data_IF_435386325878
#
_entry.id   IF_435386325878
#
_cell.length_a   1.000
_cell.length_b   1.000
_cell.length_c   1.000
_cell.angle_alpha   90.00
_cell.angle_beta   90.00
_cell.angle_gamma   90.00
#
_symmetry.space_group_name_H-M   'P 1'
#
loop_
_entity.id
_entity.type
_entity.pdbx_description
1 polymer ?
#
# COMPACT_ATOMS: atom_id res chain seq x y z
N UNK A 1 -11.51 -3.60 7.25
CA UNK A 1 -11.64 -3.42 5.85
C UNK A 1 -10.39 -3.45 4.88
N UNK A 2 -10.69 -3.81 3.49
CA UNK A 2 -9.99 -4.12 2.50
C UNK A 2 -9.12 -3.07 2.15
N UNK A 3 -7.80 -3.34 1.48
CA UNK A 3 -7.45 -2.48 0.46
C UNK A 3 -7.53 -2.94 -0.83
N UNK A 4 -8.24 -4.02 -1.07
CA UNK A 4 -8.15 -4.33 -2.73
C UNK A 4 -9.85 -4.52 -2.60
N UNK A 5 -10.31 -3.62 -3.82
CA UNK A 5 -11.80 -4.37 -3.70
C UNK A 5 -12.08 -5.85 -4.51
N UNK A 6 -13.23 -6.09 -4.59
CA UNK A 6 -13.28 -7.13 -5.06
C UNK A 6 -13.10 -7.40 -6.77
N UNK A 7 -12.97 -6.39 -7.56
CA UNK A 7 -12.81 -6.29 -8.27
C UNK A 7 -11.20 -6.39 -8.85
N UNK A 8 -10.30 -6.58 -7.77
CA UNK A 8 -8.90 -6.44 -7.80
C UNK A 8 -8.31 -5.10 -8.43
N UNK A 9 -9.22 -3.95 -7.57
CA UNK A 9 -8.74 -2.65 -7.65
C UNK A 9 -8.21 -2.28 -6.10
N UNK A 10 -7.12 -1.13 -6.34
CA UNK A 10 -6.92 -0.89 -4.75
C UNK A 10 -8.51 0.12 -4.53
N UNK A 11 -8.61 0.18 -3.14
CA UNK A 11 -9.50 0.93 -2.40
C UNK A 11 -8.91 2.29 -1.90
N UNK A 12 -9.98 3.16 -1.83
CA UNK A 12 -9.14 4.78 -1.99
C UNK A 12 -7.97 4.86 -0.63
N UNK A 13 -8.00 3.73 0.47
CA UNK A 13 -7.51 3.88 1.23
C UNK A 13 -6.02 3.04 0.93
N UNK A 14 -6.17 1.91 -0.16
CA UNK A 14 -4.66 1.03 -0.70
C UNK A 14 -4.16 2.21 -1.26
N UNK A 15 -4.97 2.84 -2.64
CA UNK A 15 -4.03 3.77 -3.15
C UNK A 15 -3.07 4.46 -2.58
N UNK A 16 -3.70 5.50 -1.66
CA UNK A 16 -3.34 6.16 -0.95
C UNK A 16 -1.90 5.42 -0.14
N UNK A 17 -1.30 4.35 0.34
CA UNK A 17 -0.31 3.49 0.90
C UNK A 17 0.62 2.91 -0.51
N UNK A 18 -0.53 2.73 -1.98
CA UNK A 18 0.15 2.56 -2.67
C UNK A 18 1.82 3.76 -2.98
N UNK A 19 0.45 4.75 -3.17
CA UNK A 19 1.16 6.51 -3.44
C UNK A 19 2.51 6.45 -2.48
N UNK A 20 2.17 6.27 -0.70
CA UNK A 20 3.15 6.40 -0.02
C UNK A 20 4.89 5.53 -0.19
N UNK A 21 4.13 4.19 -0.79
CA UNK A 21 5.06 3.53 -0.79
C UNK A 21 6.33 3.94 -2.01
N UNK A 22 5.38 4.34 -3.32
CA UNK A 22 6.63 4.57 -4.36
C UNK A 22 7.12 5.88 -3.89
N UNK A 23 6.52 6.79 -3.16
CA UNK A 23 7.14 7.70 -2.62
C UNK A 23 8.78 7.56 -1.50
N UNK A 24 9.00 6.45 -1.41
CA UNK A 24 9.85 5.81 -0.69
C UNK A 24 10.23 5.28 0.39
N UNK A 25 8.63 5.97 1.33
CA UNK A 25 8.24 5.64 3.20
C UNK A 25 8.03 4.20 2.45
N UNK A 26 8.50 3.75 3.77
CA UNK A 26 8.51 2.12 4.26
C UNK A 26 8.02 1.71 5.08
N UNK A 27 8.04 2.55 6.17
CA UNK A 27 7.31 2.25 7.79
C UNK A 27 6.20 2.45 7.67
N UNK A 28 5.49 1.42 8.55
CA UNK A 28 3.80 1.57 8.54
C UNK A 28 3.61 3.14 9.79
N UNK A 29 4.41 3.67 10.24
CA UNK A 29 4.32 4.94 10.82
C UNK A 29 4.40 6.06 9.82
N UNK A 30 5.01 6.11 9.16
CA UNK A 30 5.67 6.88 8.15
C UNK A 30 4.34 7.18 7.13
N UNK A 31 3.97 5.86 6.66
CA UNK A 31 2.80 5.76 5.64
C UNK A 31 1.54 6.43 6.14
N UNK A 32 1.22 5.59 7.82
CA UNK A 32 -0.22 6.19 8.37
C UNK A 32 -0.35 8.01 8.38
N UNK A 33 1.12 8.47 8.75
CA UNK A 33 1.10 9.77 9.11
C UNK A 33 0.97 10.68 7.51
N UNK A 34 1.37 9.94 6.56
CA UNK A 34 1.20 10.86 5.04
C UNK A 34 0.32 10.21 4.57
N UNK A 35 -0.54 9.05 4.60
CA UNK A 35 -2.01 8.97 4.59
C UNK A 35 -2.74 9.38 5.05
N UNK A 36 -2.95 9.87 6.12
CA UNK A 36 -4.11 10.29 7.33
C UNK A 36 -4.67 9.49 7.82
N UNK A 37 -3.76 8.10 7.84
CA UNK A 37 -5.12 6.78 8.35
C UNK A 37 -4.24 5.91 9.51
N UNK A 38 -5.06 5.58 10.20
CA UNK A 38 -4.88 5.03 11.50
C UNK A 38 -3.90 4.17 11.35
N UNK A 39 -2.89 3.85 12.25
CA UNK A 39 -1.44 2.87 12.21
C UNK A 39 -2.06 1.64 12.30
N UNK A 40 -2.80 0.88 12.97
CA UNK A 40 -3.48 -0.45 12.71
C UNK A 40 -3.88 -0.71 11.24
N UNK A 41 -4.78 0.05 10.47
CA UNK A 41 -5.39 0.37 9.23
C UNK A 41 -4.10 0.35 8.52
N UNK A 42 -3.08 0.89 8.88
CA UNK A 42 -1.89 0.59 8.10
C UNK A 42 -1.53 -0.82 8.24
N UNK A 43 -0.98 -1.06 8.79
CA UNK A 43 -0.59 -2.42 9.48
C UNK A 43 -1.07 -3.32 8.62
N UNK A 44 -2.52 -3.82 8.74
CA UNK A 44 -3.62 -4.45 8.25
C UNK A 44 -3.30 -4.64 6.66
N UNK A 45 -3.38 -3.03 5.77
CA UNK A 45 -3.55 -2.98 4.81
C UNK A 45 -2.02 -3.28 3.90
N UNK A 46 -1.37 -3.06 4.93
CA UNK A 46 0.18 -3.56 4.12
C UNK A 46 0.09 -4.76 4.16
N UNK A 47 -0.26 -5.86 5.22
CA UNK A 47 -0.41 -7.38 5.14
C UNK A 47 -1.30 -7.97 4.08
N UNK A 48 -1.88 -7.65 3.54
CA UNK A 48 -3.01 -7.38 2.76
C UNK A 48 -2.34 -7.16 1.66
N UNK A 49 -2.06 -6.02 0.98
CA UNK A 49 -0.80 -5.91 -0.34
C UNK A 49 -0.05 -6.70 -0.40
N UNK A 50 1.27 -7.65 0.69
CA UNK A 50 2.09 -8.18 0.47
C UNK A 50 1.65 -9.40 0.35
N UNK A 51 0.45 -9.86 0.99
CA UNK A 51 -0.49 -11.57 0.48
C UNK A 51 -0.81 -10.76 -0.74
N UNK A 52 -1.44 -9.63 -1.48
CA UNK A 52 -1.64 -10.06 -2.74
C UNK A 52 -0.64 -9.55 -3.89
N UNK A 53 0.44 -9.75 -3.33
CA UNK A 53 2.19 -9.56 -4.36
C UNK A 53 1.83 -8.25 -5.08
N UNK A 54 1.25 -7.37 -4.17
CA UNK A 54 1.37 -6.04 -4.78
C UNK A 54 2.85 -4.86 -3.73
N UNK A 55 2.76 -5.19 -2.84
CA UNK A 55 3.64 -4.71 -1.62
C UNK A 55 4.87 -6.20 -1.27
N UNK A 56 6.00 -5.54 -0.81
CA UNK A 56 6.76 -6.92 0.13
C UNK A 56 7.60 -6.27 1.23
N UNK A 57 7.69 -6.93 1.91
CA UNK A 57 8.74 -6.48 3.54
C UNK A 57 10.02 -6.47 2.84
N UNK A 58 10.54 -4.98 3.25
CA UNK A 58 12.04 -4.93 3.16
C UNK A 58 12.82 -4.19 3.97
N UNK A 59 13.27 -5.09 4.94
CA UNK A 59 13.58 -4.38 6.54
C UNK A 59 12.86 -4.95 7.38
N UNK A 60 12.92 -3.76 8.07
CA UNK A 60 11.42 -2.96 8.71
C UNK A 60 10.58 -2.40 8.15
N UNK A 61 10.57 -2.13 6.95
CA UNK A 61 9.55 -1.45 6.55
C UNK A 61 8.84 -1.91 4.76
N UNK A 62 8.25 -1.52 4.39
CA UNK A 62 7.97 -2.71 2.55
C UNK A 62 8.07 -1.82 1.78
N UNK A 63 8.25 -2.11 0.50
CA UNK A 63 8.18 -1.37 -0.73
C UNK A 63 7.69 -1.83 -1.35
N UNK A 64 7.01 -1.28 -2.77
CA UNK A 64 6.17 -2.12 -3.83
C UNK A 64 7.05 -2.78 -4.59
N UNK A 65 6.36 -4.36 -5.01
CA UNK A 65 6.51 -5.25 -5.82
C UNK A 65 6.50 -4.25 -7.46
N UNK A 66 6.94 -4.99 -8.48
CA UNK A 66 6.62 -4.70 -9.93
C UNK A 66 5.27 -4.22 -9.89
N UNK A 67 4.89 -5.70 -9.43
CA UNK A 67 2.89 -5.91 -9.94
C UNK A 67 2.40 -4.83 -9.16
N UNK A 68 2.94 -4.22 -7.74
CA UNK A 68 2.28 -3.04 -7.56
C UNK A 68 2.81 -1.79 -7.96
N UNK A 69 3.95 -1.26 -9.19
CA UNK A 69 4.18 -0.02 -9.79
C UNK A 69 3.62 -0.50 -10.99
N UNK A 70 3.18 -1.48 -11.53
CA UNK A 70 2.57 -1.45 -12.61
C UNK A 70 0.79 -1.48 -12.37
N UNK A 71 0.62 -1.56 -11.27
CA UNK A 71 -1.04 -1.61 -10.89
C UNK A 71 -1.12 -0.09 -10.74
N UNK A 72 -0.15 0.67 -10.03
CA UNK A 72 -0.50 1.85 -9.54
C UNK A 72 -0.15 2.90 -10.86
N UNK A 73 0.51 2.19 -11.84
CA UNK A 73 0.42 3.43 -13.18
C UNK A 73 -0.83 3.04 -14.29
N UNK A 74 -1.33 2.14 -13.92
CA UNK A 74 -3.20 1.95 -14.33
C UNK A 74 -3.66 2.82 -13.77
N UNK A 75 -3.54 3.19 -12.76
CA UNK A 75 -4.49 3.75 -11.64
C UNK A 75 -4.93 5.91 -12.37
N UNK A 76 -5.78 6.70 -11.86
CA UNK A 76 -6.00 7.73 -12.17
C UNK A 76 -5.30 8.79 -11.34
N UNK A 77 -4.37 9.91 -12.44
CA UNK A 77 -3.52 10.77 -11.18
C UNK A 77 -4.08 11.14 -9.82
#
# INVERSE_FOLDING_TARGET
>A
MACISPDGKPTESGTKMLRALKSGLGSPEEIAQNAGLPLFRVRSGLRELTQAGIAKQKGDGYELSASGIELLGTLPA
#
